data_IF_628444039917
#
_entry.id   IF_628444039917
#
_cell.length_a   1.000
_cell.length_b   1.000
_cell.length_c   1.000
_cell.angle_alpha   90.00
_cell.angle_beta   90.00
_cell.angle_gamma   90.00
#
_symmetry.space_group_name_H-M   'P 1'
#
loop_
_entity.id
_entity.type
_entity.pdbx_description
1 polymer ?
#
# COMPACT_ATOMS: atom_id res chain seq x y z
N UNK A 1 21.25 -52.86 -52.47
CA UNK A 1 20.70 -52.09 -52.83
C UNK A 1 19.38 -51.87 -52.32
N UNK A 2 18.92 -51.62 -51.18
CA UNK A 2 17.70 -51.58 -50.54
C UNK A 2 16.86 -50.09 -50.16
N UNK A 3 16.16 -49.42 -50.44
CA UNK A 3 16.00 -48.04 -50.30
C UNK A 3 15.57 -47.38 -49.02
N UNK A 4 16.46 -46.07 -48.55
CA UNK A 4 15.39 -45.68 -47.17
C UNK A 4 14.13 -45.13 -47.52
N UNK A 5 13.38 -45.28 -46.52
CA UNK A 5 11.83 -45.13 -46.62
C UNK A 5 12.12 -44.30 -45.09
N UNK A 6 11.83 -42.96 -45.70
CA UNK A 6 11.66 -41.63 -44.57
C UNK A 6 10.01 -41.57 -44.47
N UNK A 7 9.78 -41.77 -42.60
CA UNK A 7 8.70 -41.58 -41.78
C UNK A 7 8.44 -40.19 -41.51
N UNK A 8 7.93 -39.25 -41.92
CA UNK A 8 7.52 -37.75 -42.11
C UNK A 8 6.68 -37.73 -41.10
N UNK A 9 6.68 -37.66 -39.64
CA UNK A 9 5.62 -37.15 -38.73
C UNK A 9 5.96 -36.07 -38.01
N UNK A 10 4.64 -35.25 -38.79
CA UNK A 10 4.31 -33.63 -38.81
C UNK A 10 3.82 -33.91 -37.37
N UNK A 11 4.76 -33.02 -36.48
CA UNK A 11 4.39 -32.63 -34.95
C UNK A 11 3.60 -31.28 -35.06
N UNK A 12 2.48 -31.14 -35.31
CA UNK A 12 1.42 -29.97 -35.03
C UNK A 12 1.84 -29.56 -33.76
N UNK A 13 2.46 -28.29 -33.33
CA UNK A 13 2.40 -27.24 -32.89
C UNK A 13 1.23 -26.81 -32.30
N UNK A 14 0.29 -27.36 -31.13
CA UNK A 14 -0.45 -26.89 -30.56
C UNK A 14 -0.54 -25.59 -29.61
N UNK A 15 -0.31 -24.73 -31.09
CA UNK A 15 -0.21 -23.14 -30.13
C UNK A 15 -1.08 -22.82 -29.30
N UNK A 16 -0.86 -23.31 -27.69
CA UNK A 16 -2.16 -23.10 -26.60
C UNK A 16 -2.61 -21.23 -26.58
N UNK A 17 -3.33 -20.97 -26.79
CA UNK A 17 -3.38 -19.87 -26.89
C UNK A 17 -3.69 -19.30 -25.02
N UNK A 18 -2.66 -18.71 -24.54
CA UNK A 18 -2.47 -18.02 -23.28
C UNK A 18 -3.90 -16.86 -23.51
N UNK A 19 -4.60 -17.32 -22.89
CA UNK A 19 -5.41 -16.42 -21.84
C UNK A 19 -4.57 -15.79 -21.05
N UNK A 20 -4.81 -14.06 -21.47
CA UNK A 20 -4.05 -13.18 -20.66
C UNK A 20 -5.89 -13.13 -19.40
N UNK A 21 -5.70 -13.79 -18.33
CA UNK A 21 -6.53 -13.73 -17.35
C UNK A 21 -6.25 -12.01 -16.71
N UNK A 22 -6.82 -11.14 -17.57
CA UNK A 22 -6.70 -9.91 -16.78
C UNK A 22 -6.98 -9.87 -14.94
N UNK A 23 -5.88 -9.71 -14.32
CA UNK A 23 -6.16 -10.36 -12.65
C UNK A 23 -6.74 -8.65 -12.40
N UNK A 24 -7.56 -8.30 -11.78
CA UNK A 24 -8.07 -7.39 -11.66
C UNK A 24 -7.09 -7.05 -10.19
N UNK A 25 -6.28 -6.75 -9.93
CA UNK A 25 -5.58 -6.38 -8.94
C UNK A 25 -6.60 -5.70 -7.48
N UNK A 26 -6.57 -6.54 -6.66
CA UNK A 26 -7.50 -6.03 -5.59
C UNK A 26 -7.35 -4.48 -5.57
N UNK A 27 -7.95 -3.63 -5.79
CA UNK A 27 -7.90 -1.88 -5.60
C UNK A 27 -7.04 -1.50 -4.73
N UNK A 28 -6.14 -0.58 -4.46
CA UNK A 28 -5.08 -0.25 -3.38
C UNK A 28 -6.36 -0.40 -2.06
N UNK A 29 -6.04 -1.19 -1.06
CA UNK A 29 -6.76 -1.33 0.02
C UNK A 29 -6.58 -0.31 0.82
N UNK A 30 -7.63 0.33 1.17
CA UNK A 30 -7.38 1.64 2.62
C UNK A 30 -7.28 1.45 3.81
N UNK A 31 -7.26 1.67 4.82
CA UNK A 31 -7.32 1.44 6.41
C UNK A 31 -9.05 1.19 6.68
N UNK A 32 -9.07 2.22 6.53
CA UNK A 32 -10.87 3.05 6.08
C UNK A 32 -12.00 2.15 5.59
N UNK A 33 -11.49 1.62 5.22
CA UNK A 33 -13.01 0.41 4.35
C UNK A 33 -13.53 1.78 3.43
N UNK A 34 -13.33 2.68 2.67
CA UNK A 34 -13.98 3.76 1.78
C UNK A 34 -14.99 4.05 2.69
N UNK A 35 -14.90 4.24 4.24
CA UNK A 35 -16.18 4.57 4.83
C UNK A 35 -16.44 6.09 4.62
N UNK A 36 -17.73 6.43 3.69
CA UNK A 36 -17.89 7.98 3.36
C UNK A 36 -17.77 8.86 4.38
N UNK A 37 -17.67 8.58 5.64
CA UNK A 37 -17.73 9.61 6.76
C UNK A 37 -16.56 10.11 7.19
N UNK A 38 -15.75 8.93 7.40
CA UNK A 38 -14.07 9.35 7.46
C UNK A 38 -13.55 10.00 6.48
N UNK A 39 -13.97 9.38 5.33
CA UNK A 39 -13.23 10.04 4.01
C UNK A 39 -13.21 11.58 3.37
N UNK A 40 -14.92 11.91 4.18
CA UNK A 40 -15.28 13.35 3.91
C UNK A 40 -13.98 14.34 5.39
N UNK A 41 -14.60 13.80 6.57
CA UNK A 41 -13.51 14.26 7.81
C UNK A 41 -12.35 14.68 7.51
N UNK A 42 -11.63 13.68 6.88
CA UNK A 42 -10.25 13.62 6.60
C UNK A 42 -9.65 14.70 5.39
N UNK A 43 -10.67 14.29 4.38
CA UNK A 43 -10.44 15.19 3.13
C UNK A 43 -10.54 16.68 3.37
N UNK A 44 -11.89 17.15 4.51
CA UNK A 44 -12.16 18.63 5.00
C UNK A 44 -10.80 19.08 5.74
N UNK A 45 -10.35 18.09 6.27
CA UNK A 45 -8.63 18.41 7.32
C UNK A 45 -7.77 18.43 6.66
N UNK A 46 -7.39 17.89 5.59
CA UNK A 46 -6.42 17.83 4.34
C UNK A 46 -6.74 19.31 3.65
N UNK A 47 -7.49 19.69 3.46
CA UNK A 47 -8.09 20.88 2.52
C UNK A 47 -7.51 22.22 3.35
N UNK A 48 -8.05 22.06 4.91
CA UNK A 48 -7.94 23.02 5.67
C UNK A 48 -6.44 23.08 5.78
N UNK A 49 -5.32 22.35 5.67
CA UNK A 49 -4.20 21.98 6.01
C UNK A 49 -3.93 21.64 7.27
N UNK A 50 -5.00 21.01 7.96
CA UNK A 50 -4.97 20.62 9.32
C UNK A 50 -4.19 19.04 9.49
N UNK A 51 -4.00 18.31 8.46
CA UNK A 51 -3.28 17.37 8.42
C UNK A 51 -2.03 17.21 9.24
N UNK A 52 -2.71 16.26 10.24
CA UNK A 52 -1.35 15.84 11.16
C UNK A 52 -0.65 14.97 11.24
N UNK A 53 -0.07 14.25 10.29
CA UNK A 53 1.08 13.41 10.41
C UNK A 53 2.57 13.96 9.70
N UNK A 54 3.26 14.04 10.77
CA UNK A 54 4.68 14.99 10.86
C UNK A 54 5.11 13.78 10.49
N UNK A 55 5.21 12.56 9.63
CA UNK A 55 6.75 12.02 8.97
C UNK A 55 7.92 12.52 8.59
N UNK A 56 9.00 12.46 8.80
CA UNK A 56 9.92 13.56 8.24
C UNK A 56 10.02 13.40 6.78
N UNK A 57 9.86 12.52 6.32
CA UNK A 57 10.21 12.37 4.90
C UNK A 57 8.87 12.04 4.20
N UNK A 58 7.88 12.47 4.56
CA UNK A 58 6.83 12.89 4.31
C UNK A 58 5.70 13.91 4.62
N UNK A 59 5.95 15.02 4.76
CA UNK A 59 5.25 16.05 5.26
C UNK A 59 3.99 16.08 4.75
N UNK A 60 2.52 16.29 5.22
CA UNK A 60 1.23 16.15 4.39
C UNK A 60 1.07 15.39 4.30
N UNK A 61 1.77 14.01 4.47
CA UNK A 61 1.07 12.90 4.15
C UNK A 61 0.15 12.30 5.13
N UNK A 62 -1.83 12.16 4.80
CA UNK A 62 -2.42 11.89 5.45
C UNK A 62 -2.42 10.47 5.43
N UNK A 63 -2.43 9.36 6.81
CA UNK A 63 -2.02 7.92 6.62
C UNK A 63 -3.94 7.59 6.87
N UNK A 64 -4.75 8.32 7.13
CA UNK A 64 -6.41 7.63 7.17
C UNK A 64 -6.47 7.52 5.86
N UNK A 65 -6.06 8.68 4.81
CA UNK A 65 -6.36 8.06 3.08
C UNK A 65 -5.41 7.56 2.40
N UNK A 66 -4.24 7.10 3.01
CA UNK A 66 -3.39 6.36 2.25
C UNK A 66 -3.79 5.42 1.82
N UNK A 67 -3.21 4.74 0.87
CA UNK A 67 -3.32 3.08 0.17
C UNK A 67 -2.04 2.67 1.25
N UNK A 68 -3.05 1.10 1.51
CA UNK A 68 -1.91 0.21 1.82
C UNK A 68 -0.35 0.00 1.39
N UNK A 69 0.01 0.03 0.32
CA UNK A 69 1.12 0.23 -0.60
C UNK A 69 1.80 1.40 -0.12
N UNK A 70 1.24 2.48 -0.06
CA UNK A 70 1.58 3.79 0.36
C UNK A 70 2.35 3.92 1.56
N UNK A 71 1.08 3.48 2.68
CA UNK A 71 1.77 3.22 4.01
C UNK A 71 3.42 1.96 3.98
N UNK A 72 3.18 1.54 3.14
CA UNK A 72 4.13 0.17 3.35
C UNK A 72 5.55 1.13 2.84
N UNK A 73 5.43 1.60 2.22
CA UNK A 73 6.79 2.61 1.40
C UNK A 73 6.82 3.71 2.46
N UNK A 74 6.39 4.26 3.15
CA UNK A 74 5.92 4.92 3.81
C UNK A 74 6.59 4.58 5.10
N UNK A 75 6.98 3.17 5.73
CA UNK A 75 7.29 2.91 6.36
C UNK A 75 8.63 2.39 6.16
N UNK A 76 8.99 1.89 5.17
CA UNK A 76 10.54 1.61 4.81
C UNK A 76 11.18 2.48 4.62
N UNK A 77 11.09 3.75 4.46
CA UNK A 77 11.66 4.98 4.41
C UNK A 77 12.31 5.85 5.73
N UNK A 78 11.38 4.59 6.41
CA UNK A 78 12.15 5.08 7.82
C UNK A 78 13.21 4.79 8.40
N UNK A 79 14.44 5.47 8.83
CA UNK A 79 15.81 4.72 9.45
C UNK A 79 15.38 4.96 10.34
N UNK A 80 15.07 5.50 11.33
CA UNK A 80 14.95 5.38 12.96
C UNK A 80 15.24 4.19 13.20
N UNK A 81 15.87 3.43 14.45
CA UNK A 81 16.02 2.27 14.97
C UNK A 81 14.48 1.94 15.89
N UNK A 82 14.48 0.73 15.86
CA UNK A 82 13.14 0.45 16.91
C UNK A 82 12.91 1.21 17.86
N UNK A 83 14.41 1.13 18.99
CA UNK A 83 14.08 2.25 20.30
C UNK A 83 13.93 3.51 20.17
N UNK A 84 14.05 4.22 18.77
CA UNK A 84 13.96 5.39 19.17
C UNK A 84 12.09 5.69 18.64
N UNK A 85 11.81 4.72 17.54
CA UNK A 85 10.32 4.50 17.16
C UNK A 85 9.09 4.26 18.25
N UNK A 86 9.99 3.34 19.47
CA UNK A 86 8.94 3.25 20.57
C UNK A 86 9.30 3.96 21.57
N UNK A 87 10.36 5.06 21.87
CA UNK A 87 10.59 6.37 22.39
C UNK A 87 9.41 7.60 21.76
N UNK A 88 9.40 7.86 20.69
CA UNK A 88 8.61 8.43 20.08
C UNK A 88 7.05 8.48 20.41
N UNK A 89 6.94 7.10 20.00
CA UNK A 89 5.22 6.15 20.30
C UNK A 89 5.04 6.88 21.61
N UNK A 90 5.32 5.91 22.55
CA UNK A 90 5.12 6.66 23.59
C UNK A 90 5.19 8.20 24.23
N UNK A 91 5.91 8.93 23.77
CA UNK A 91 5.66 10.17 23.99
C UNK A 91 4.67 10.86 23.66
N UNK A 92 4.41 10.46 22.25
CA UNK A 92 2.77 10.88 21.79
C UNK A 92 1.55 10.13 22.44
N UNK A 93 1.97 9.61 22.80
CA UNK A 93 0.62 9.09 23.93
C UNK A 93 0.62 9.45 25.04
N UNK A 94 1.52 9.84 25.34
CA UNK A 94 1.40 10.54 27.09
C UNK A 94 1.35 12.08 26.69
N UNK A 95 1.23 13.01 25.68
CA UNK A 95 1.25 13.86 25.06
C UNK A 95 -0.44 13.99 24.89
N UNK A 96 -0.88 13.21 23.97
CA UNK A 96 -2.47 13.23 24.23
C UNK A 96 -3.29 12.80 25.22
N UNK A 97 -2.45 11.80 26.11
CA UNK A 97 -3.21 11.79 27.96
C UNK A 97 -3.03 12.50 28.55
N UNK A 98 -2.34 13.85 28.06
CA UNK A 98 -2.38 14.73 29.11
C UNK A 98 -2.91 16.24 28.88
N UNK A 99 -3.15 16.08 27.40
CA UNK A 99 -3.86 17.34 26.98
C UNK A 99 -5.63 16.77 27.39
N UNK A 100 -6.06 15.35 26.81
CA UNK A 100 -7.14 15.18 27.18
C UNK A 100 -7.59 15.28 28.23
N UNK A 101 -6.54 15.17 29.19
CA UNK A 101 -7.22 15.58 31.08
C UNK A 101 -7.08 16.81 31.58
N UNK A 102 -6.81 17.50 30.39
CA UNK A 102 -6.55 19.55 30.92
C UNK A 102 -7.82 20.30 30.13
N UNK A 103 -8.74 19.35 29.33
CA UNK A 103 -9.83 19.99 28.83
C UNK A 103 -11.13 19.70 29.59
#
# INVERSE_FOLDING_TARGET
MSLTTARLTTRMLSRGLRTTASAQLPHGSTMHGNDPETLEREKQKNLSGESHDDVKHAPGWNQNLASKAEAEVKADQQSASPEELQKETTRKAKEGHAQDRSS
#
